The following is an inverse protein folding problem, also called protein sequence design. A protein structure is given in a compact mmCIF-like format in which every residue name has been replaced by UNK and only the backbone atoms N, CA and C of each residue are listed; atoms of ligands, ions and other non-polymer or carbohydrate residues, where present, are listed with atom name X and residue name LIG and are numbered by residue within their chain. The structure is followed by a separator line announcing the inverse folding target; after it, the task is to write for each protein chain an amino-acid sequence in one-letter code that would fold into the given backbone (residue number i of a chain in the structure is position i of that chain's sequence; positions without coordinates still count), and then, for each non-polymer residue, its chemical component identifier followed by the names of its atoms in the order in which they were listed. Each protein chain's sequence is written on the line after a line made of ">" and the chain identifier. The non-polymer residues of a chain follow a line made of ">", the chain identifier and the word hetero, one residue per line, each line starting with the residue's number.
data_IF_604867180055
#
_entry.id   IF_604867180055
#
_cell.length_a   1.000
_cell.length_b   1.000
_cell.length_c   1.000
_cell.angle_alpha   90.00
_cell.angle_beta   90.00
_cell.angle_gamma   90.00
#
_symmetry.space_group_name_H-M   'P 1'
#
loop_
_entity.id
_entity.type
_entity.pdbx_description
1 polymer ?
#
# COMPACT_ATOMS: atom_id res chain seq x y z
N UNK A 1 -29.11 -5.39 -2.86
CA UNK A 1 -28.30 -5.57 -3.58
C UNK A 1 -27.02 -4.67 -2.75
N UNK A 2 -26.26 -5.07 -2.13
CA UNK A 2 -24.98 -4.50 -1.27
C UNK A 2 -24.44 -3.47 -2.37
N UNK A 3 -24.15 -2.06 -2.30
CA UNK A 3 -23.45 -0.96 -3.20
C UNK A 3 -21.58 -1.99 -2.76
N UNK A 4 -21.22 -1.42 -3.88
CA UNK A 4 -19.85 -2.21 -4.44
C UNK A 4 -19.09 -1.04 -3.54
N UNK A 5 -18.07 -1.78 -2.89
CA UNK A 5 -16.70 -1.25 -1.72
C UNK A 5 -16.01 -0.48 -2.04
N UNK A 6 -16.30 0.23 -3.70
CA UNK A 6 -16.06 1.00 -4.54
C UNK A 6 -16.19 1.70 -5.77
N UNK A 7 -16.33 3.41 -5.68
CA UNK A 7 -16.69 3.64 -7.13
C UNK A 7 -16.51 2.91 -8.14
N UNK A 8 -17.12 2.89 -8.75
CA UNK A 8 -16.42 1.09 -10.22
C UNK A 8 -15.79 1.99 -10.61
N UNK A 9 -15.44 3.25 -11.05
CA UNK A 9 -14.64 4.16 -12.41
C UNK A 9 -13.27 3.77 -11.43
N UNK A 10 -13.05 3.29 -9.81
CA UNK A 10 -11.60 3.50 -9.18
C UNK A 10 -11.23 1.93 -9.48
N UNK A 11 -11.68 0.88 -10.44
CA UNK A 11 -11.49 -0.35 -10.13
C UNK A 11 -11.45 -0.62 -11.49
N UNK A 12 -12.76 -0.33 -12.35
CA UNK A 12 -13.22 -1.34 -13.65
C UNK A 12 -11.84 -0.93 -14.65
N UNK A 13 -11.22 -0.26 -14.96
CA UNK A 13 -10.13 -0.32 -15.59
C UNK A 13 -8.63 -1.49 -14.55
N UNK A 14 -8.68 -1.92 -13.71
CA UNK A 14 -7.77 -3.01 -13.36
C UNK A 14 -8.00 -4.45 -13.83
N UNK A 15 -6.91 -4.45 -14.22
CA UNK A 15 -6.55 -6.02 -15.12
C UNK A 15 -6.83 -7.11 -13.89
N UNK A 16 -5.51 -6.94 -13.18
CA UNK A 16 -5.16 -8.06 -12.27
C UNK A 16 -4.73 -7.44 -10.90
N UNK A 17 -4.58 -8.56 -9.70
CA UNK A 17 -4.17 -8.35 -8.52
C UNK A 17 -3.55 -9.71 -8.59
N UNK A 18 -2.32 -9.56 -8.22
CA UNK A 18 -1.13 -10.50 -8.40
C UNK A 18 -0.25 -11.03 -7.24
N UNK A 19 -0.69 -11.94 -6.16
CA UNK A 19 -0.35 -12.37 -5.14
C UNK A 19 1.13 -12.77 -5.80
N UNK A 20 2.50 -12.46 -5.08
CA UNK A 20 3.58 -12.73 -6.13
C UNK A 20 4.97 -12.89 -4.77
N UNK A 21 5.88 -13.86 -4.82
CA UNK A 21 6.55 -14.17 -3.76
C UNK A 21 7.54 -12.90 -4.26
N UNK A 22 8.52 -12.35 -2.90
CA UNK A 22 9.37 -11.12 -3.00
C UNK A 22 10.62 -11.72 -3.97
N UNK A 23 11.37 -10.75 -4.57
CA UNK A 23 12.76 -11.05 -4.84
C UNK A 23 13.22 -10.22 -3.86
N UNK A 24 14.53 -10.76 -3.25
CA UNK A 24 15.48 -10.58 -2.28
C UNK A 24 16.05 -8.55 -2.74
N UNK A 25 15.32 -7.99 -3.92
CA UNK A 25 15.53 -6.90 -4.03
C UNK A 25 14.55 -5.79 -4.02
N UNK A 26 13.51 -6.84 -3.98
CA UNK A 26 11.98 -5.22 -3.97
C UNK A 26 12.13 -5.23 -2.01
N UNK A 27 12.00 -3.57 -1.71
CA UNK A 27 11.51 -3.60 -0.38
C UNK A 27 10.43 -2.82 -0.45
N UNK A 28 9.36 -2.98 -1.47
CA UNK A 28 7.79 -2.67 -1.19
C UNK A 28 7.15 -3.74 -1.09
N UNK A 29 6.09 -3.87 -0.70
CA UNK A 29 4.76 -4.71 -0.22
C UNK A 29 3.99 -4.58 -0.95
N UNK A 30 3.68 -3.41 -2.16
CA UNK A 30 3.14 -3.34 -3.23
C UNK A 30 3.29 -2.61 -4.02
N UNK A 31 3.24 -2.97 -5.44
CA UNK A 31 3.38 -1.63 -7.10
C UNK A 31 2.35 -2.05 -7.75
N UNK A 32 2.15 -0.82 -8.26
CA UNK A 32 0.78 -0.75 -9.44
C UNK A 32 1.65 -0.65 -10.49
N UNK A 33 1.22 -1.31 -11.35
CA UNK A 33 2.06 -1.67 -12.61
C UNK A 33 1.33 -1.48 -14.33
N UNK A 34 1.64 -0.43 -15.15
CA UNK A 34 0.69 -0.47 -16.32
C UNK A 34 1.62 -0.56 -17.59
N UNK A 35 1.26 -1.14 -18.20
CA UNK A 35 1.89 -1.83 -19.85
C UNK A 35 1.52 -2.49 -20.52
N UNK A 36 1.09 -2.51 -21.89
CA UNK A 36 0.50 -3.37 -22.83
C UNK A 36 -0.60 -3.53 -22.56
N UNK A 37 -1.90 -2.77 -22.08
CA UNK A 37 -2.92 -2.82 -21.85
C UNK A 37 -3.28 -3.51 -20.66
N UNK A 38 -2.30 -4.21 -19.73
CA UNK A 38 -2.68 -4.60 -18.33
C UNK A 38 -2.41 -3.39 -17.49
N UNK A 39 -3.20 -3.35 -16.44
CA UNK A 39 -2.92 -2.27 -15.43
C UNK A 39 -3.39 -3.19 -13.99
N UNK A 40 -2.16 -3.66 -13.21
CA UNK A 40 -1.45 -4.82 -12.46
C UNK A 40 -1.35 -3.97 -11.26
N UNK A 41 -1.68 -4.47 -10.11
CA UNK A 41 -1.41 -4.44 -8.66
C UNK A 41 -0.59 -5.74 -8.12
N UNK A 42 0.44 -5.56 -8.04
CA UNK A 42 1.43 -6.77 -7.53
C UNK A 42 1.45 -6.89 -5.94
N UNK A 43 0.69 -7.57 -5.10
CA UNK A 43 1.18 -7.74 -3.41
C UNK A 43 1.88 -8.55 -3.28
N UNK A 44 2.77 -8.25 -2.28
CA UNK A 44 3.83 -9.03 -2.04
C UNK A 44 3.76 -10.10 -0.65
N UNK A 45 3.79 -10.99 -0.18
CA UNK A 45 3.91 -11.44 1.12
C UNK A 45 4.54 -10.91 2.29
N UNK A 46 3.50 -10.69 3.25
CA UNK A 46 4.52 -10.31 4.76
C UNK A 46 5.67 -11.12 4.98
N UNK A 47 6.55 -10.75 5.92
CA UNK A 47 7.42 -11.89 6.41
C UNK A 47 6.82 -12.42 7.32
N UNK A 48 7.29 -14.09 7.46
CA UNK A 48 6.76 -14.71 8.25
C UNK A 48 6.75 -14.20 10.12
N UNK A 49 7.65 -13.75 10.69
CA UNK A 49 8.31 -13.16 11.53
C UNK A 49 7.29 -12.00 11.97
N UNK A 50 5.99 -11.81 10.87
CA UNK A 50 5.13 -10.49 11.30
C UNK A 50 6.10 -8.98 11.70
N UNK A 51 7.15 -9.19 11.54
CA UNK A 51 8.53 -8.31 11.85
C UNK A 51 9.07 -6.94 10.68
N UNK A 52 8.49 -6.14 10.07
CA UNK A 52 9.46 -5.21 9.12
C UNK A 52 10.35 -4.47 9.36
N UNK A 53 10.91 -4.40 9.23
CA UNK A 53 12.50 -3.76 9.58
C UNK A 53 12.26 -2.27 8.47
N UNK A 54 12.48 -0.99 9.40
CA UNK A 54 12.39 0.20 8.69
C UNK A 54 13.82 0.44 8.51
N UNK A 55 15.04 -0.24 8.79
CA UNK A 55 16.42 0.36 8.96
C UNK A 55 16.81 0.61 9.61
N UNK A 56 18.50 1.24 9.39
CA UNK A 56 19.22 1.50 10.75
C UNK A 56 19.37 2.74 11.08
N UNK A 57 18.74 3.80 10.72
CA UNK A 57 18.23 5.31 10.90
C UNK A 57 16.40 5.27 11.30
N UNK A 58 16.42 6.30 12.36
CA UNK A 58 15.51 6.56 13.17
C UNK A 58 13.87 6.71 11.83
N UNK A 59 12.78 6.14 12.07
CA UNK A 59 11.92 5.89 11.34
C UNK A 59 11.66 7.66 11.19
N UNK A 60 11.41 8.07 9.83
CA UNK A 60 10.35 9.44 9.89
C UNK A 60 8.77 9.12 10.21
N UNK A 61 8.52 10.59 10.88
CA UNK A 61 7.32 10.64 11.23
C UNK A 61 6.21 10.37 10.02
N UNK A 62 6.50 10.67 8.82
CA UNK A 62 5.13 10.07 7.34
C UNK A 62 5.87 8.14 7.78
N UNK A 63 6.62 7.90 8.13
CA UNK A 63 7.03 6.29 7.95
C UNK A 63 5.84 5.71 9.04
N UNK A 64 6.13 6.32 10.10
CA UNK A 64 5.47 5.85 11.28
C UNK A 64 3.79 6.23 11.31
N UNK A 65 3.49 7.45 10.96
CA UNK A 65 2.01 7.25 10.45
C UNK A 65 0.95 7.07 9.52
N UNK A 66 2.06 6.31 8.54
CA UNK A 66 1.89 5.22 7.63
C UNK A 66 1.07 3.86 8.15
N UNK A 67 1.80 3.49 8.73
CA UNK A 67 1.45 2.36 10.09
C UNK A 67 0.94 2.20 11.31
N UNK A 68 0.47 3.60 11.18
CA UNK A 68 -0.19 3.78 12.64
C UNK A 68 -1.56 3.31 12.72
N UNK A 69 -1.68 2.71 13.73
CA UNK A 69 -3.06 1.47 14.03
C UNK A 69 -2.91 0.07 13.59
N UNK A 70 -2.11 -0.42 12.48
CA UNK A 70 -1.83 -1.56 12.38
C UNK A 70 -0.56 -2.43 12.86
N UNK A 71 0.49 -1.73 13.26
CA UNK A 71 1.86 -2.03 13.91
C UNK A 71 1.87 -1.68 15.38
N UNK A 72 2.89 -2.24 15.89
CA UNK A 72 3.09 -1.88 17.24
C UNK A 72 4.06 -0.07 17.20
N UNK A 73 4.40 0.08 18.26
CA UNK A 73 5.18 1.36 18.42
C UNK A 73 6.80 0.76 17.71
N UNK A 74 7.52 1.76 17.25
CA UNK A 74 8.73 1.56 16.43
C UNK A 74 9.66 1.16 17.67
N UNK A 75 10.10 0.11 17.31
CA UNK A 75 11.28 -0.99 18.38
C UNK A 75 12.87 -0.67 17.85
N UNK A 76 13.85 -0.53 18.73
CA UNK A 76 15.03 -0.41 18.30
C UNK A 76 15.45 -1.58 18.49
N UNK A 77 16.11 -3.10 17.95
CA UNK A 77 17.04 -3.99 18.29
C UNK A 77 18.16 -3.91 17.29
N UNK A 78 19.38 -4.03 18.39
CA UNK A 78 21.12 -3.71 17.84
C UNK A 78 20.72 -2.29 16.70
N UNK A 79 21.05 -2.73 15.46
CA UNK A 79 21.38 -1.40 14.45
C UNK A 79 19.79 -1.35 13.76
N UNK A 80 19.10 -2.42 14.06
CA UNK A 80 17.39 -1.50 13.36
C UNK A 80 16.55 -1.48 13.72
N UNK A 81 15.77 -0.56 13.59
CA UNK A 81 14.58 -0.51 14.12
C UNK A 81 13.36 -1.19 13.15
N UNK A 82 12.51 -1.69 14.06
CA UNK A 82 11.55 -2.58 13.38
C UNK A 82 10.08 -2.44 13.81
N UNK A 83 8.99 -2.48 13.25
CA UNK A 83 7.60 -2.69 13.77
C UNK A 83 7.16 -4.16 14.00
N UNK A 84 6.38 -4.56 14.60
CA UNK A 84 5.13 -5.93 14.68
C UNK A 84 4.29 -5.48 14.33
N UNK A 85 3.51 -6.89 13.59
CA UNK A 85 2.24 -7.08 13.50
C UNK A 85 1.89 -8.72 13.86
N UNK A 86 0.27 -8.17 14.08
CA UNK A 86 -0.38 -9.63 14.54
C UNK A 86 -0.91 -9.76 12.95
N UNK A 87 -1.01 -11.17 12.97
CA UNK A 87 -1.57 -11.26 11.36
C UNK A 87 -3.01 -10.72 11.29
N UNK A 88 -3.61 -10.50 11.73
CA UNK A 88 -4.97 -9.77 11.83
C UNK A 88 -4.99 -8.32 11.17
N UNK A 89 -3.55 -7.54 12.49
CA UNK A 89 -3.02 -6.51 11.52
C UNK A 89 -2.68 -6.23 10.32
N UNK A 90 -1.83 -7.14 10.14
CA UNK A 90 -1.42 -7.06 8.98
C UNK A 90 -2.26 -7.57 7.86
N UNK A 91 -3.08 -8.31 7.89
CA UNK A 91 -4.48 -8.66 7.19
C UNK A 91 -4.82 -7.07 6.35
N UNK A 92 -5.67 -6.43 7.48
CA UNK A 92 -6.32 -4.89 8.25
C UNK A 92 -5.63 -3.89 7.33
N UNK A 93 -3.60 -4.16 7.48
CA UNK A 93 -2.98 -3.34 6.93
C UNK A 93 -3.46 -3.84 4.98
N UNK A 94 -2.68 -4.48 5.02
CA UNK A 94 -3.21 -4.69 3.41
C UNK A 94 -4.42 -4.31 2.65
N UNK A 95 -5.39 -4.66 3.29
CA UNK A 95 -6.91 -4.48 2.61
C UNK A 95 -6.84 -3.67 2.99
N UNK A 96 -7.00 -2.32 4.19
CA UNK A 96 -7.69 -1.00 4.35
C UNK A 96 -5.99 0.37 4.12
N UNK A 97 -5.11 -0.03 3.72
CA UNK A 97 -3.76 0.52 3.45
C UNK A 97 -3.33 0.40 2.10
N UNK A 98 -2.67 -0.40 2.33
CA UNK A 98 -1.73 -0.69 1.28
C UNK A 98 -2.59 -0.91 -0.29
N UNK A 99 -3.20 -1.94 -0.60
CA UNK A 99 -4.17 -2.23 -1.78
C UNK A 99 -5.19 -1.09 -2.08
N UNK A 100 -5.22 -0.14 -0.91
CA UNK A 100 -6.00 1.15 -1.62
C UNK A 100 -5.29 2.26 -2.22
N UNK A 101 -3.75 2.37 -1.48
CA UNK A 101 -2.74 3.03 -1.99
C UNK A 101 -2.55 2.60 -3.88
N UNK A 102 -2.20 1.42 -3.94
CA UNK A 102 -1.84 0.64 -5.64
C UNK A 102 -3.26 1.23 -5.98
N UNK A 103 -4.22 0.86 -5.67
CA UNK A 103 -5.85 1.43 -6.32
C UNK A 103 -5.56 3.39 -6.66
N UNK A 104 -5.24 3.84 -5.48
CA UNK A 104 -5.28 5.37 -6.02
C UNK A 104 -4.13 5.89 -6.35
N UNK A 105 -3.08 4.85 -6.90
CA UNK A 105 -2.33 5.07 -7.87
C UNK A 105 -2.97 5.29 -9.35
N UNK A 106 -3.61 3.37 -9.65
CA UNK A 106 -4.83 3.80 -10.94
C UNK A 106 -5.43 4.49 -10.78
N UNK A 107 -6.52 5.22 -10.02
CA UNK A 107 -7.03 6.17 -9.84
C UNK A 107 -6.40 7.49 -10.61
N UNK A 108 -5.15 7.91 -9.63
CA UNK A 108 -4.47 9.03 -10.46
C UNK A 108 -3.53 9.35 -12.07
N UNK A 109 -3.26 8.00 -12.46
CA UNK A 109 -3.07 7.66 -13.60
C UNK A 109 -4.45 7.65 -14.47
N UNK A 110 -5.64 7.11 -13.94
CA UNK A 110 -6.45 7.68 -15.00
C UNK A 110 -7.55 8.82 -14.96
N UNK A 111 -7.88 9.24 -13.89
CA UNK A 111 -8.68 10.23 -13.83
C UNK A 111 -7.89 11.91 -13.25
N UNK A 112 -6.73 11.70 -13.14
CA UNK A 112 -5.43 12.98 -13.24
C UNK A 112 -5.30 13.42 -14.74
N UNK A 113 -5.70 13.69 -15.31
CA UNK A 113 -5.01 14.74 -16.27
C UNK A 113 -4.32 15.52 -16.42
N UNK A 114 -3.77 16.17 -15.39
CA UNK A 114 -2.70 17.27 -15.47
C UNK A 114 -1.25 16.52 -15.14
N UNK A 115 -0.31 16.32 -15.92
CA UNK A 115 0.69 15.79 -16.26
C UNK A 115 1.66 15.99 -14.55
N UNK A 116 1.77 17.29 -14.40
CA UNK A 116 2.58 17.93 -13.36
C UNK A 116 1.89 17.21 -12.04
N UNK A 117 0.68 17.10 -11.82
CA UNK A 117 -0.03 16.43 -10.64
C UNK A 117 -0.03 15.44 -10.23
N UNK A 118 0.60 14.67 -11.73
CA UNK A 118 1.07 12.73 -11.34
C UNK A 118 1.75 12.61 -11.04
N UNK A 119 3.39 13.87 -10.86
CA UNK A 119 4.58 13.55 -10.08
C UNK A 119 4.57 13.78 -8.59
N UNK A 120 3.48 13.96 -8.24
CA UNK A 120 2.92 13.76 -6.91
C UNK A 120 2.04 12.42 -6.44
N UNK A 121 2.25 11.69 -7.71
CA UNK A 121 1.66 10.06 -7.64
C UNK A 121 1.72 9.64 -6.31
N UNK A 122 2.96 9.30 -5.12
CA UNK A 122 2.99 8.83 -4.20
C UNK A 122 1.68 9.53 -2.87
N UNK A 123 2.23 11.15 -2.67
CA UNK A 123 1.11 11.53 -2.15
C UNK A 123 -0.03 11.32 -2.35
N UNK A 124 -0.81 11.29 -3.69
CA UNK A 124 -2.58 11.07 -4.59
C UNK A 124 -2.38 9.64 -3.55
N UNK A 125 -1.84 8.86 -3.85
CA UNK A 125 -2.22 7.29 -2.96
C UNK A 125 -2.28 7.48 -1.69
N UNK A 126 -1.24 7.92 -1.41
CA UNK A 126 -1.47 7.91 0.35
C UNK A 126 -2.46 8.67 0.62
N UNK A 127 -3.08 9.95 0.24
CA UNK A 127 -4.57 10.74 0.46
C UNK A 127 -5.57 9.76 0.07
N UNK A 128 -5.55 8.90 -0.97
CA UNK A 128 -6.28 8.05 -1.15
C UNK A 128 -6.84 7.30 -0.39
N UNK A 129 -5.65 6.46 0.07
CA UNK A 129 -5.54 5.69 1.23
C UNK A 129 -5.99 5.69 2.69
N UNK A 130 -5.41 7.03 3.02
CA UNK A 130 -6.22 7.59 4.19
C UNK A 130 -7.74 8.25 4.48
N UNK A 131 -7.81 8.78 3.58
CA UNK A 131 -9.55 9.10 3.33
C UNK A 131 -10.86 8.42 2.54
N UNK A 132 -10.82 7.31 2.09
CA UNK A 132 -11.33 6.48 1.28
C UNK A 132 -11.83 5.15 2.50
N UNK A 133 -13.13 5.48 2.84
CA UNK A 133 -13.52 4.44 3.77
C UNK A 133 -14.12 3.08 3.02
N UNK A 134 -13.72 2.07 3.14
CA UNK A 134 -14.35 0.78 2.87
C UNK A 134 -15.08 0.34 3.96
N UNK A 135 -16.45 -0.27 3.64
CA UNK A 135 -17.57 -0.92 4.59
C UNK A 135 -16.87 -2.64 4.14
N UNK A 136 -16.44 -3.25 4.79
CA UNK A 136 -15.79 -4.79 4.55
C UNK A 136 -16.29 -5.21 5.60
#
# INVERSE_FOLDING_TARGET
>A
MTQPPFPPEHVEGLTHIWLRKTNKKEKYQGVYTVGSGVRLITLYPFPKSNQLILGKERPTHKLLTWYKGYASEPQKEKDNWYIEFTEESARRYYLERLLLHEIGHYVNETLVRNKAARYKSENSADNYAFNMKIDI
#
